data_IF_624244751511
#
_entry.id   IF_624244751511
#
_cell.length_a   1.000
_cell.length_b   1.000
_cell.length_c   1.000
_cell.angle_alpha   90.00
_cell.angle_beta   90.00
_cell.angle_gamma   90.00
#
_symmetry.space_group_name_H-M   'P 1'
#
loop_
_entity.id
_entity.type
_entity.pdbx_description
1 polymer ?
#
# COMPACT_ATOMS: atom_id res chain seq x y z
N UNK A 1 13.06 -6.56 49.72
CA UNK A 1 13.75 -7.71 49.13
C UNK A 1 12.04 -8.80 49.13
N UNK A 2 11.74 -8.99 47.58
CA UNK A 2 12.93 -8.86 46.20
C UNK A 2 11.98 -8.50 45.13
N UNK A 3 12.48 -7.75 44.49
CA UNK A 3 12.85 -7.70 43.04
C UNK A 3 12.41 -8.90 42.41
N UNK A 4 11.22 -8.14 41.43
CA UNK A 4 11.02 -9.69 39.81
C UNK A 4 11.41 -8.46 38.84
N UNK A 5 12.21 -8.03 38.50
CA UNK A 5 12.66 -7.21 37.32
C UNK A 5 13.36 -8.42 36.72
N UNK A 6 12.09 -9.14 35.74
CA UNK A 6 12.52 -10.03 34.92
C UNK A 6 12.41 -9.15 33.47
N UNK A 7 13.14 -9.54 32.97
CA UNK A 7 13.23 -9.27 31.90
C UNK A 7 12.18 -9.16 30.12
N UNK A 8 11.50 -7.83 30.67
CA UNK A 8 11.11 -7.74 29.18
C UNK A 8 11.99 -7.88 28.04
N UNK A 9 11.80 -8.89 27.45
CA UNK A 9 12.73 -8.98 26.61
C UNK A 9 12.87 -7.89 25.32
N UNK A 10 13.52 -6.75 25.27
CA UNK A 10 14.19 -6.04 24.13
C UNK A 10 14.04 -6.90 22.73
N UNK A 11 12.82 -7.16 22.54
CA UNK A 11 12.45 -7.66 21.39
C UNK A 11 11.93 -6.54 20.22
N UNK A 12 13.56 -6.99 19.47
CA UNK A 12 13.50 -5.70 18.60
C UNK A 12 12.15 -5.83 17.79
N UNK A 13 11.46 -4.96 17.80
CA UNK A 13 9.93 -4.73 17.04
C UNK A 13 10.74 -4.70 15.65
N UNK A 14 10.05 -5.58 14.81
CA UNK A 14 10.21 -5.42 13.31
C UNK A 14 9.24 -4.85 13.03
N UNK A 15 9.46 -3.64 12.14
CA UNK A 15 8.25 -3.28 11.61
C UNK A 15 8.05 -3.50 10.14
N UNK A 16 6.92 -3.23 9.69
CA UNK A 16 6.25 -3.12 8.37
C UNK A 16 6.57 -1.78 7.77
N UNK A 17 7.22 -1.26 7.03
CA UNK A 17 7.72 -0.10 6.21
C UNK A 17 7.82 0.05 4.82
N UNK A 18 7.04 1.02 4.35
CA UNK A 18 6.73 1.61 2.95
C UNK A 18 7.45 2.80 2.88
N UNK A 19 8.12 3.20 1.07
CA UNK A 19 8.39 4.51 0.91
C UNK A 19 7.48 4.22 -0.64
N UNK A 20 6.96 5.37 -0.96
CA UNK A 20 6.15 5.56 -2.60
C UNK A 20 4.56 5.97 -2.23
N UNK A 21 3.71 5.09 -3.24
CA UNK A 21 2.50 5.40 -3.17
C UNK A 21 1.83 4.51 -4.03
N UNK A 22 1.25 3.69 -3.23
CA UNK A 22 0.07 2.69 -3.74
C UNK A 22 -0.69 2.99 -4.91
N UNK A 23 -0.71 2.10 -6.00
CA UNK A 23 -1.66 2.37 -6.90
C UNK A 23 -1.58 3.45 -8.05
N UNK A 24 -0.33 4.09 -8.07
CA UNK A 24 -0.43 5.29 -8.64
C UNK A 24 0.05 5.38 -9.68
N UNK A 25 0.66 4.61 -10.05
CA UNK A 25 0.76 4.01 -11.69
C UNK A 25 -0.61 3.27 -12.35
N UNK A 26 -1.27 2.46 -12.05
CA UNK A 26 -2.15 1.72 -12.53
C UNK A 26 -3.26 2.33 -12.38
N UNK A 27 -3.31 2.99 -11.55
CA UNK A 27 -4.43 4.15 -11.72
C UNK A 27 -4.96 5.20 -12.62
N UNK A 28 -3.71 5.88 -12.76
CA UNK A 28 -3.26 6.53 -13.82
C UNK A 28 -3.22 6.06 -15.03
N UNK A 29 -2.82 4.94 -15.20
CA UNK A 29 -2.68 4.09 -16.83
C UNK A 29 -4.45 3.54 -16.55
N UNK A 30 -4.82 3.69 -16.26
CA UNK A 30 -6.50 3.21 -15.93
C UNK A 30 -7.25 4.57 -16.61
N UNK A 31 -7.07 5.34 -15.84
CA UNK A 31 -7.47 6.52 -15.73
C UNK A 31 -7.73 7.11 -17.25
N UNK A 32 -6.51 7.42 -18.30
CA UNK A 32 -6.14 7.09 -19.56
C UNK A 32 -6.49 6.62 -20.68
N UNK A 33 -6.89 5.06 -20.32
CA UNK A 33 -7.41 3.78 -21.16
C UNK A 33 -8.55 3.58 -21.20
N UNK A 34 -9.33 4.88 -20.37
CA UNK A 34 -10.79 4.43 -19.95
C UNK A 34 -11.70 5.60 -20.98
N UNK A 35 -12.96 5.04 -21.64
CA UNK A 35 -13.46 5.66 -22.80
C UNK A 35 -14.09 7.03 -22.64
N UNK A 36 -13.77 7.97 -21.67
CA UNK A 36 -14.62 9.00 -21.85
C UNK A 36 -14.94 9.23 -19.48
N UNK A 37 -15.56 10.22 -19.42
CA UNK A 37 -16.20 10.36 -17.98
C UNK A 37 -16.51 9.15 -17.61
N UNK A 38 -16.89 8.43 -16.55
CA UNK A 38 -17.52 7.52 -16.22
C UNK A 38 -18.95 8.17 -15.61
N UNK A 39 -20.30 7.25 -15.49
CA UNK A 39 -21.16 7.84 -14.79
C UNK A 39 -21.21 8.35 -13.76
N UNK A 40 -22.14 9.60 -13.20
CA UNK A 40 -22.31 9.68 -11.37
C UNK A 40 -20.98 10.33 -11.21
N UNK A 41 -19.95 10.73 -12.24
CA UNK A 41 -18.82 11.69 -11.85
C UNK A 41 -18.95 13.08 -12.82
N UNK A 42 -18.55 14.32 -12.09
CA UNK A 42 -18.87 15.60 -13.34
C UNK A 42 -17.16 15.48 -13.84
N UNK A 43 -17.93 15.60 -15.23
CA UNK A 43 -16.58 16.02 -15.96
C UNK A 43 -15.57 16.90 -15.97
N UNK A 44 -15.69 18.13 -15.40
CA UNK A 44 -14.84 18.78 -14.66
C UNK A 44 -13.93 18.29 -13.70
N UNK A 45 -14.31 16.94 -12.53
CA UNK A 45 -13.47 16.40 -11.81
C UNK A 45 -12.73 15.22 -12.84
N UNK A 46 -13.51 14.64 -13.89
CA UNK A 46 -12.43 13.80 -14.10
C UNK A 46 -11.57 14.41 -15.13
N UNK A 47 -11.63 15.57 -15.74
CA UNK A 47 -10.79 16.23 -16.57
C UNK A 47 -9.53 16.84 -16.03
N UNK A 48 -10.19 17.41 -14.62
CA UNK A 48 -8.47 17.08 -13.22
C UNK A 48 -7.75 16.03 -13.32
N UNK A 49 -8.51 14.81 -12.91
CA UNK A 49 -8.13 13.10 -12.87
C UNK A 49 -7.21 13.13 -13.82
N UNK A 50 -7.92 13.46 -15.09
CA UNK A 50 -6.99 12.66 -16.63
C UNK A 50 -5.68 13.76 -16.62
N UNK A 51 -6.02 14.77 -16.24
CA UNK A 51 -4.36 16.00 -16.43
C UNK A 51 -3.46 15.26 -14.99
N UNK A 52 -3.88 14.98 -13.96
CA UNK A 52 -3.08 14.12 -12.94
C UNK A 52 -1.86 13.28 -13.68
N UNK A 53 -3.18 12.65 -14.09
CA UNK A 53 -2.79 11.05 -14.73
C UNK A 53 -1.84 11.00 -15.77
N UNK A 54 -2.04 12.16 -16.66
CA UNK A 54 -0.71 12.24 -17.65
C UNK A 54 0.64 12.70 -17.25
N UNK A 55 0.32 13.65 -16.03
CA UNK A 55 1.39 14.15 -15.42
C UNK A 55 1.87 13.10 -14.32
N UNK A 56 1.45 12.71 -14.28
CA UNK A 56 2.02 11.13 -13.22
C UNK A 56 2.62 10.20 -13.97
N UNK A 57 1.98 10.11 -14.98
CA UNK A 57 3.20 8.72 -15.77
C UNK A 57 3.86 9.22 -16.74
N UNK A 58 3.66 10.75 -17.07
CA UNK A 58 5.17 11.02 -17.58
C UNK A 58 5.97 11.49 -16.59
N UNK A 59 5.66 11.90 -15.15
CA UNK A 59 7.21 11.72 -14.02
C UNK A 59 7.31 10.42 -13.96
N UNK A 60 6.65 9.07 -14.04
CA UNK A 60 6.81 8.31 -13.88
C UNK A 60 7.79 7.32 -15.10
N UNK A 61 8.12 8.31 -16.45
CA UNK A 61 8.62 7.92 -17.35
C UNK A 61 9.77 6.92 -17.31
N UNK A 62 11.02 7.19 -16.29
CA UNK A 62 12.07 6.53 -15.76
C UNK A 62 11.98 5.73 -14.68
N UNK A 63 10.70 5.69 -13.67
CA UNK A 63 10.42 4.84 -12.55
C UNK A 63 10.68 3.52 -12.85
N UNK A 64 10.51 2.96 -11.71
CA UNK A 64 10.57 1.23 -11.56
C UNK A 64 9.29 1.35 -11.47
N UNK A 65 8.43 -0.21 -12.39
CA UNK A 65 6.96 -0.72 -12.05
C UNK A 65 7.25 -0.99 -11.02
N UNK A 66 7.01 -1.11 -10.03
CA UNK A 66 6.65 -2.24 -8.89
C UNK A 66 5.14 -3.04 -9.11
N UNK A 67 4.81 -4.16 -8.57
CA UNK A 67 3.58 -4.70 -8.16
C UNK A 67 2.98 -4.27 -7.33
N UNK A 68 1.87 -4.53 -7.12
CA UNK A 68 0.36 -4.18 -6.35
C UNK A 68 1.00 -4.05 -4.68
N UNK A 69 0.80 -3.52 -3.75
CA UNK A 69 1.17 -3.33 -2.34
C UNK A 69 0.62 -4.94 -1.41
N UNK A 70 -0.53 -5.29 -2.45
CA UNK A 70 -1.09 -6.21 -2.09
C UNK A 70 -0.24 -7.84 -2.07
N UNK A 71 0.73 -7.51 -3.29
CA UNK A 71 1.55 -8.65 -3.89
C UNK A 71 3.23 -8.45 -3.05
N UNK A 72 3.56 -7.20 -2.41
CA UNK A 72 4.74 -7.05 -2.00
C UNK A 72 4.13 -7.59 -0.66
N UNK A 73 3.27 -7.19 0.09
CA UNK A 73 2.90 -7.74 1.32
C UNK A 73 2.75 -8.88 1.89
N UNK A 74 2.10 -9.78 0.57
CA UNK A 74 2.09 -11.31 0.30
C UNK A 74 3.31 -12.16 0.46
N UNK A 75 4.83 -11.25 -0.25
CA UNK A 75 6.27 -12.14 0.00
C UNK A 75 6.90 -11.65 1.02
N UNK A 76 6.34 -10.56 1.78
CA UNK A 76 6.55 -10.35 3.23
C UNK A 76 6.23 -11.56 3.93
N UNK A 77 5.08 -11.82 3.85
CA UNK A 77 4.52 -12.96 4.87
C UNK A 77 4.66 -14.45 4.49
N UNK A 78 5.69 -14.50 2.92
CA UNK A 78 5.93 -15.64 2.83
C UNK A 78 7.11 -16.25 3.41
N UNK A 79 7.73 -15.35 4.04
CA UNK A 79 9.11 -15.26 5.07
C UNK A 79 9.18 -16.46 6.19
N UNK A 80 8.56 -16.93 6.58
CA UNK A 80 7.64 -17.65 7.85
C UNK A 80 7.14 -16.77 8.82
N UNK A 81 6.81 -15.52 8.86
CA UNK A 81 6.33 -15.39 10.07
C UNK A 81 4.96 -14.19 9.71
N UNK A 82 4.33 -14.51 10.46
CA UNK A 82 3.03 -13.36 10.62
C UNK A 82 3.05 -11.78 10.30
N UNK A 83 2.09 -10.57 9.82
CA UNK A 83 2.24 -9.48 9.95
C UNK A 83 1.15 -8.87 10.17
N UNK A 84 0.71 -7.84 11.24
CA UNK A 84 -0.50 -6.67 11.19
C UNK A 84 -0.21 -5.32 9.99
N UNK A 85 -0.91 -5.31 9.37
CA UNK A 85 -0.83 -3.88 8.39
C UNK A 85 -1.96 -3.09 8.27
N UNK A 86 -2.20 -1.75 8.98
CA UNK A 86 -2.82 -1.02 8.85
C UNK A 86 -3.03 -0.20 7.41
N UNK A 87 -4.42 -1.32 6.57
CA UNK A 87 -4.49 -0.24 5.39
C UNK A 87 -4.87 0.99 5.06
N UNK A 88 -4.69 2.06 6.48
CA UNK A 88 -4.60 3.81 6.15
C UNK A 88 -3.69 4.57 6.22
N UNK A 89 -2.91 3.37 6.54
CA UNK A 89 -1.16 4.29 7.21
C UNK A 89 -0.52 3.77 5.65
N UNK A 90 -1.13 3.58 4.91
CA UNK A 90 -0.56 2.97 3.43
C UNK A 90 -0.62 4.10 2.99
N UNK A 91 0.76 4.61 2.36
CA UNK A 91 0.54 6.29 1.33
C UNK A 91 -0.10 6.31 -0.17
N UNK A 92 -1.17 7.37 -0.06
CA UNK A 92 -2.36 6.66 -1.17
C UNK A 92 -2.11 8.51 -1.89
N UNK A 93 -2.24 8.79 -3.55
CA UNK A 93 -2.33 9.94 -4.06
C UNK A 93 -4.42 9.93 -3.65
N UNK A 94 -4.67 11.26 -3.38
CA UNK A 94 -6.35 11.65 -3.74
C UNK A 94 -6.72 11.20 -5.03
N UNK A 95 -6.11 11.57 -5.80
CA UNK A 95 -6.54 12.21 -7.34
C UNK A 95 -6.43 10.22 -7.33
N UNK A 96 -5.26 9.44 -7.37
CA UNK A 96 -5.64 7.80 -7.20
C UNK A 96 -6.99 7.38 -6.59
N UNK A 97 -7.03 7.58 -5.42
CA UNK A 97 -8.18 7.26 -4.63
C UNK A 97 -9.47 7.23 -5.87
N UNK A 98 -9.66 8.50 -5.79
CA UNK A 98 -11.07 9.22 -6.32
C UNK A 98 -11.18 8.64 -8.53
N UNK A 99 -9.93 8.06 -9.02
CA UNK A 99 -9.75 7.62 -10.04
C UNK A 99 -10.61 5.90 -9.72
N UNK A 100 -9.89 5.42 -8.92
CA UNK A 100 -9.87 4.11 -8.18
C UNK A 100 -11.61 3.74 -7.88
N UNK A 101 -12.01 4.53 -7.33
CA UNK A 101 -13.82 4.69 -6.60
C UNK A 101 -14.16 5.11 -7.99
N UNK A 102 -14.34 5.67 -9.04
CA UNK A 102 -15.03 5.73 -10.64
C UNK A 102 -15.07 4.94 -11.28
N UNK A 103 -13.15 3.84 -10.97
CA UNK A 103 -13.89 2.63 -11.69
C UNK A 103 -13.87 1.55 -11.45
N UNK A 104 -14.30 1.30 -9.98
CA UNK A 104 -14.28 0.01 -9.47
C UNK A 104 -13.33 -0.76 -9.01
N UNK A 105 -12.05 0.32 -9.40
CA UNK A 105 -10.82 -0.87 -8.64
C UNK A 105 -10.47 -0.48 -7.60
N UNK A 106 -9.73 -1.56 -7.12
CA UNK A 106 -9.01 -2.06 -6.20
C UNK A 106 -7.88 -1.08 -5.71
N UNK A 107 -7.66 0.15 -5.24
CA UNK A 107 -5.93 0.14 -5.39
C UNK A 107 -5.03 -0.10 -4.89
N UNK A 108 -5.19 -0.72 -3.65
CA UNK A 108 -4.20 -1.96 -3.16
C UNK A 108 -3.66 -2.98 -3.93
N UNK A 109 -4.73 -3.16 -5.16
CA UNK A 109 -4.10 -4.58 -6.32
C UNK A 109 -3.41 -4.02 -7.29
N UNK A 110 -3.57 -2.42 -7.78
CA UNK A 110 -3.34 -1.76 -8.61
C UNK A 110 -1.72 -1.85 -8.48
N UNK A 111 -0.66 -1.67 -9.73
CA UNK A 111 0.39 -1.58 -10.14
C UNK A 111 1.05 -0.27 -10.10
N UNK A 112 2.09 -0.02 -8.99
CA UNK A 112 2.86 1.05 -8.62
C UNK A 112 3.74 1.83 -8.91
N UNK A 113 4.17 2.64 -8.98
CA UNK A 113 5.72 3.50 -9.19
C UNK A 113 6.38 3.63 -8.01
N UNK A 114 8.23 3.42 -8.29
CA UNK A 114 9.09 3.96 -7.40
C UNK A 114 8.04 2.97 -5.85
N UNK A 115 7.31 2.32 -5.58
CA UNK A 115 7.08 1.35 -4.49
C UNK A 115 7.97 0.59 -3.53
N UNK A 116 7.95 0.84 -2.87
CA UNK A 116 9.00 -0.37 -1.84
C UNK A 116 8.56 -1.17 -0.59
N UNK A 117 8.41 -2.01 0.08
CA UNK A 117 7.66 -2.42 1.00
C UNK A 117 8.96 -3.14 1.73
N UNK A 118 9.04 -3.36 3.11
CA UNK A 118 10.47 -3.47 3.38
C UNK A 118 10.24 -3.88 5.40
N UNK A 119 10.85 -4.99 5.99
CA UNK A 119 11.12 -5.00 7.28
C UNK A 119 12.39 -4.24 8.03
N UNK A 120 11.61 -3.08 8.67
CA UNK A 120 13.01 -2.14 9.88
C UNK A 120 12.35 -2.17 10.98
N UNK A 121 13.56 -1.48 11.46
CA UNK A 121 13.17 -0.99 12.81
C UNK A 121 13.99 -0.04 13.28
N UNK A 122 13.39 0.87 14.32
CA UNK A 122 13.27 2.43 14.33
C UNK A 122 14.73 2.71 14.79
N UNK A 123 15.08 4.09 14.09
CA UNK A 123 14.92 4.51 13.63
C UNK A 123 14.65 4.17 11.89
N UNK A 124 13.72 4.84 11.26
CA UNK A 124 13.52 4.13 9.95
C UNK A 124 14.01 4.80 8.53
N UNK A 125 14.35 4.20 7.83
CA UNK A 125 14.82 5.26 6.43
C UNK A 125 14.58 6.23 6.41
N UNK A 126 15.41 7.51 5.79
CA UNK A 126 14.09 9.05 4.91
C UNK A 126 13.96 7.99 4.21
N UNK A 127 12.31 8.81 4.37
CA UNK A 127 11.47 8.50 3.11
C UNK A 127 10.45 7.16 3.70
N UNK A 128 10.83 6.77 4.42
CA UNK A 128 10.08 5.52 4.59
C UNK A 128 9.10 6.16 6.08
N UNK A 129 7.81 5.53 5.93
CA UNK A 129 6.87 5.26 7.18
C UNK A 129 6.17 3.68 7.71
N UNK A 130 5.70 3.90 8.91
CA UNK A 130 5.66 2.74 9.13
C UNK A 130 3.67 2.45 9.28
N UNK A 131 3.67 1.17 8.90
CA UNK A 131 2.06 0.67 8.07
C UNK A 131 1.64 -0.88 9.06
N UNK A 132 3.13 -1.17 9.71
CA UNK A 132 2.62 -2.37 10.33
C UNK A 132 3.55 -3.41 11.37
N UNK A 133 3.40 -4.05 11.58
CA UNK A 133 4.69 -4.66 12.11
C UNK A 133 4.37 -6.23 11.55
N UNK A 134 5.83 -7.10 12.72
CA UNK A 134 5.93 -8.21 12.16
C UNK A 134 5.45 -8.69 13.70
N UNK A 135 4.27 -9.44 13.64
CA UNK A 135 3.97 -10.76 14.34
C UNK A 135 4.27 -12.07 14.53
N UNK A 136 4.32 -12.46 15.99
CA UNK A 136 4.56 -14.28 15.90
C UNK A 136 3.17 -15.64 15.17
N UNK A 137 3.56 -15.99 14.63
CA UNK A 137 2.69 -16.83 14.00
C UNK A 137 2.68 -16.42 12.19
N UNK A 138 1.80 -16.99 11.53
CA UNK A 138 1.69 -16.71 10.11
C UNK A 138 0.51 -16.00 9.68
N UNK A 139 -0.24 -15.55 10.49
CA UNK A 139 -1.48 -14.87 10.14
C UNK A 139 -0.92 -13.79 8.89
N UNK A 140 -1.54 -13.24 7.85
CA UNK A 140 -1.64 -11.90 7.57
C UNK A 140 -2.80 -11.46 7.72
N UNK A 141 -2.35 -10.56 8.94
CA UNK A 141 -3.78 -9.45 8.80
C UNK A 141 -3.72 -7.93 8.63
N UNK A 142 -5.02 -7.34 7.80
CA UNK A 142 -5.17 -5.94 7.20
C UNK A 142 -6.17 -5.49 8.36
N UNK A 143 -5.43 -4.17 9.06
CA UNK A 143 -6.66 -3.74 9.83
C UNK A 143 -7.19 -2.58 9.15
N UNK A 144 -8.35 -2.05 9.08
CA UNK A 144 -9.19 -0.80 8.40
C UNK A 144 -9.64 -0.67 9.57
N UNK A 145 -9.52 0.30 10.05
CA UNK A 145 -10.27 0.83 11.66
C UNK A 145 -10.76 0.16 12.84
N UNK A 146 -11.62 -0.30 12.61
CA UNK A 146 -12.45 -1.29 13.91
C UNK A 146 -12.25 -2.44 12.79
N UNK A 147 -12.12 -2.97 11.84
CA UNK A 147 -12.78 -3.98 10.86
C UNK A 147 -10.56 -5.04 10.86
N UNK A 148 -11.06 -5.98 10.80
CA UNK A 148 -9.70 -6.85 10.39
C UNK A 148 -10.14 -8.04 9.38
N UNK A 149 -9.43 -8.40 8.79
CA UNK A 149 -9.63 -9.13 7.45
C UNK A 149 -7.83 -9.73 7.45
N UNK A 150 -8.25 -11.14 6.96
CA UNK A 150 -7.67 -11.67 6.40
C UNK A 150 -6.87 -11.27 4.82
N UNK A 151 -5.51 -11.17 4.81
CA UNK A 151 -5.10 -11.21 3.30
C UNK A 151 -5.21 -12.65 2.60
N UNK A 152 -5.92 -12.20 1.68
CA UNK A 152 -6.40 -13.41 0.69
C UNK A 152 -4.62 -13.74 -0.30
N UNK A 153 -4.55 -15.04 -0.82
CA UNK A 153 -3.63 -14.78 -1.61
C UNK A 153 -3.80 -13.86 -3.01
N UNK A 154 -2.88 -13.32 -3.80
CA UNK A 154 -2.81 -12.23 -4.76
C UNK A 154 -3.38 -13.61 -5.59
N UNK A 155 -4.40 -12.77 -6.58
CA UNK A 155 -4.65 -13.79 -7.84
C UNK A 155 -3.06 -14.24 -8.68
N UNK A 156 -3.76 -15.48 -8.53
CA UNK A 156 -2.37 -15.77 -9.57
C UNK A 156 -2.99 -15.94 -11.00
N UNK A 157 -2.45 -14.95 -12.21
CA UNK A 157 -2.51 -15.01 -12.96
C UNK A 157 -1.60 -15.76 -13.67
#
# INVERSE_FOLDING_TARGET
MNNVNGAASACASFDITISGFAGSYGAAESCLSSCGCPEGIREDVWNRLTKWAEKTLSGYASSLKTESIHKLLWDIGEKKHGFTVNVRDIPLHQEAVEICEALGLNIYELESADLEVQISTYPYPEGYVRIGEIIPGRDKLLINGEDVSCMNRPGTD
#
